data_IF_741634911516
#
_entry.id   IF_741634911516
#
_cell.length_a   1.000
_cell.length_b   1.000
_cell.length_c   1.000
_cell.angle_alpha   90.00
_cell.angle_beta   90.00
_cell.angle_gamma   90.00
#
_symmetry.space_group_name_H-M   'P 1'
#
loop_
_entity.id
_entity.type
_entity.pdbx_description
1 polymer ?
#
# COMPACT_ATOMS: atom_id res chain seq x y z
N UNK A 1 -13.06 -35.89 -8.29
CA UNK A 1 -12.13 -35.99 -8.99
C UNK A 1 -10.90 -36.03 -8.73
N UNK A 2 -10.20 -36.06 -7.52
CA UNK A 2 -8.74 -35.38 -7.25
C UNK A 2 -7.99 -35.41 -8.35
N UNK A 3 -7.78 -33.66 -8.45
CA UNK A 3 -5.87 -33.69 -9.18
C UNK A 3 -4.97 -34.32 -8.49
N UNK A 4 -4.02 -34.93 -8.51
CA UNK A 4 -2.58 -34.47 -7.63
C UNK A 4 -1.86 -33.17 -7.42
N UNK A 5 -0.99 -32.94 -6.64
CA UNK A 5 -1.01 -31.58 -6.85
C UNK A 5 0.46 -31.42 -6.85
N UNK A 6 0.51 -32.21 -8.15
CA UNK A 6 2.14 -31.49 -8.53
C UNK A 6 2.08 -30.67 -10.37
N UNK A 7 1.03 -30.24 -10.90
CA UNK A 7 0.91 -29.90 -12.18
C UNK A 7 0.65 -28.56 -12.34
N UNK A 8 0.63 -27.55 -11.19
CA UNK A 8 0.64 -26.08 -11.42
C UNK A 8 2.09 -25.86 -12.18
N UNK A 9 1.99 -25.76 -13.59
CA UNK A 9 3.04 -25.81 -14.73
C UNK A 9 3.09 -24.13 -14.78
N UNK A 10 2.08 -23.59 -14.92
CA UNK A 10 2.15 -22.02 -15.17
C UNK A 10 1.16 -21.00 -14.24
N UNK A 11 1.56 -19.90 -14.22
CA UNK A 11 0.40 -18.64 -13.69
C UNK A 11 -0.95 -19.07 -14.20
N UNK A 12 -1.37 -19.07 -15.01
CA UNK A 12 -3.20 -19.03 -15.55
C UNK A 12 -4.03 -20.53 -14.84
N UNK A 13 -2.71 -21.69 -14.21
CA UNK A 13 -3.50 -22.41 -13.80
C UNK A 13 -3.34 -22.32 -12.18
N UNK A 14 -3.11 -20.86 -11.97
CA UNK A 14 -2.65 -20.93 -10.10
C UNK A 14 -3.46 -20.07 -9.71
N UNK A 15 -4.15 -18.86 -10.49
CA UNK A 15 -5.32 -18.32 -10.69
C UNK A 15 -6.76 -18.77 -10.92
N UNK A 16 -6.87 -20.04 -11.38
CA UNK A 16 -8.06 -20.90 -11.55
C UNK A 16 -7.88 -21.39 -10.68
N UNK A 17 -6.98 -22.03 -9.54
CA UNK A 17 -7.23 -22.51 -8.22
C UNK A 17 -7.58 -21.63 -7.47
N UNK A 18 -7.14 -20.60 -7.22
CA UNK A 18 -7.64 -19.88 -6.53
C UNK A 18 -9.04 -18.94 -6.36
N UNK A 19 -9.31 -18.96 -7.98
CA UNK A 19 -10.68 -18.73 -8.25
C UNK A 19 -12.20 -19.50 -7.96
N UNK A 20 -11.53 -20.88 -7.57
CA UNK A 20 -12.56 -22.25 -7.46
C UNK A 20 -12.41 -22.38 -5.95
N UNK A 21 -12.10 -21.45 -5.33
CA UNK A 21 -12.17 -21.27 -3.69
C UNK A 21 -13.02 -20.68 -3.37
N UNK A 22 -13.16 -19.55 -4.02
CA UNK A 22 -14.05 -18.56 -3.91
C UNK A 22 -15.40 -18.36 -4.15
N UNK A 23 -15.98 -19.26 -5.03
CA UNK A 23 -17.32 -18.88 -4.87
C UNK A 23 -18.47 -20.11 -4.24
N UNK A 24 -18.96 -19.59 -3.32
CA UNK A 24 -20.00 -20.17 -1.76
C UNK A 24 -20.52 -19.35 -1.26
N UNK A 25 -21.71 -18.16 -1.44
CA UNK A 25 -22.59 -18.04 -0.52
C UNK A 25 -22.92 -16.56 -1.61
N UNK A 26 -24.39 -16.91 -1.94
CA UNK A 26 -25.33 -15.88 -2.65
C UNK A 26 -26.68 -15.92 -1.77
N UNK A 27 -26.77 -14.84 -1.13
CA UNK A 27 -28.11 -14.14 -0.04
C UNK A 27 -28.29 -12.61 -0.28
N UNK A 28 -28.95 -12.59 -1.54
CA UNK A 28 -29.97 -11.43 -2.35
C UNK A 28 -29.90 -10.58 -0.96
N UNK A 29 -30.57 -9.66 -1.76
CA UNK A 29 -31.26 -8.19 -0.90
C UNK A 29 -32.83 -8.26 -0.58
N UNK A 30 -33.75 -7.63 0.03
CA UNK A 30 -34.12 -6.18 -0.15
C UNK A 30 -34.62 -5.28 0.65
N UNK A 31 -34.07 -4.23 0.07
CA UNK A 31 -35.69 -2.89 0.38
C UNK A 31 -35.08 -1.80 1.71
N UNK A 32 -35.12 -0.68 1.41
CA UNK A 32 -35.85 0.74 2.40
C UNK A 32 -37.28 0.69 2.95
N UNK A 33 -37.31 1.57 3.95
CA UNK A 33 -38.62 2.25 3.47
C UNK A 33 -37.88 3.89 4.35
N UNK A 34 -38.57 5.17 3.98
CA UNK A 34 -38.32 6.31 4.34
C UNK A 34 -38.81 6.77 5.69
N UNK A 35 -38.96 7.81 5.05
CA UNK A 35 -39.79 9.07 6.08
C UNK A 35 -39.83 9.08 7.24
N UNK A 36 -39.22 10.69 8.22
CA UNK A 36 -40.42 11.47 9.13
C UNK A 36 -39.67 12.54 9.27
N UNK A 37 -40.62 13.69 9.12
CA UNK A 37 -40.82 14.89 9.24
C UNK A 37 -40.27 15.27 10.86
N UNK A 38 -39.96 17.15 11.25
CA UNK A 38 -40.04 17.85 11.76
C UNK A 38 -39.54 19.31 11.67
N UNK A 39 -40.28 19.96 10.76
CA UNK A 39 -41.09 21.11 11.01
C UNK A 39 -40.36 22.09 11.66
N UNK A 40 -40.04 23.55 11.05
CA UNK A 40 -40.01 25.10 11.57
C UNK A 40 -39.84 25.89 12.75
N UNK A 41 -38.87 26.40 12.72
CA UNK A 41 -39.25 27.59 13.89
C UNK A 41 -38.43 29.18 13.48
N UNK A 42 -39.01 29.64 12.76
CA UNK A 42 -38.78 31.02 12.38
C UNK A 42 -38.68 31.95 13.70
N UNK A 43 -37.54 32.67 13.60
CA UNK A 43 -37.93 34.33 14.33
C UNK A 43 -37.14 34.77 13.54
N UNK A 44 -38.30 36.06 13.56
CA UNK A 44 -38.21 37.63 12.87
C UNK A 44 -37.76 38.50 14.57
N UNK A 45 -36.73 38.95 14.42
CA UNK A 45 -36.98 40.48 15.13
C UNK A 45 -35.11 41.21 14.75
N UNK A 46 -35.39 42.07 13.83
CA UNK A 46 -35.11 43.58 13.98
C UNK A 46 -33.38 43.79 13.29
N UNK A 47 -33.16 44.40 12.26
CA UNK A 47 -31.82 45.35 12.08
C UNK A 47 -32.32 46.57 12.63
N UNK A 48 -30.88 46.91 13.59
CA UNK A 48 -30.38 48.65 13.00
C UNK A 48 -29.48 48.31 12.19
N UNK A 49 -29.66 49.78 10.83
CA UNK A 49 -28.96 50.50 10.66
C UNK A 49 -27.16 50.44 11.05
N UNK A 50 -26.32 50.58 10.16
CA UNK A 50 -25.10 51.28 10.40
C UNK A 50 -24.04 51.22 8.95
N UNK A 51 -23.74 52.12 8.82
CA UNK A 51 -23.24 52.00 7.33
C UNK A 51 -21.78 52.37 8.07
N UNK A 52 -20.35 51.38 7.51
CA UNK A 52 -19.02 51.88 6.80
C UNK A 52 -18.35 50.79 6.26
N UNK A 53 -19.20 51.15 5.23
CA UNK A 53 -17.65 51.05 3.71
C UNK A 53 -16.28 51.34 4.32
N UNK A 54 -15.71 50.02 4.72
CA UNK A 54 -14.21 50.04 4.85
C UNK A 54 -13.53 48.37 4.22
N UNK A 55 -13.11 48.86 2.97
CA UNK A 55 -11.59 48.36 2.53
C UNK A 55 -11.95 46.67 2.53
N UNK A 56 -11.64 46.75 0.86
CA UNK A 56 -10.54 45.11 0.05
C UNK A 56 -10.35 44.54 0.70
N UNK A 57 -11.35 43.27 0.82
CA UNK A 57 -10.88 41.75 1.09
C UNK A 57 -9.84 41.37 0.45
N UNK A 58 -8.68 41.11 0.99
CA UNK A 58 -7.97 40.34 1.13
C UNK A 58 -8.18 38.93 0.90
N UNK A 59 -6.97 38.76 0.04
CA UNK A 59 -7.77 37.25 -0.42
C UNK A 59 -7.26 36.61 0.42
N UNK A 60 -8.64 35.95 0.95
CA UNK A 60 -7.94 34.71 2.09
C UNK A 60 -7.33 33.34 1.66
N UNK A 61 -5.76 33.81 1.43
CA UNK A 61 -5.09 32.49 0.88
C UNK A 61 -4.98 31.47 2.24
N UNK A 62 -5.63 30.63 1.77
CA UNK A 62 -5.97 29.56 2.74
C UNK A 62 -4.58 28.85 2.27
N UNK A 63 -3.49 29.44 3.71
CA UNK A 63 -2.05 28.52 3.63
C UNK A 63 -2.12 26.98 3.38
N UNK A 64 -2.00 26.66 2.39
CA UNK A 64 -1.39 25.53 1.83
C UNK A 64 -0.06 25.24 2.94
N UNK A 65 -0.57 24.38 3.98
CA UNK A 65 0.55 24.15 5.29
C UNK A 65 1.62 23.47 3.98
N UNK A 66 2.85 23.84 4.11
CA UNK A 66 3.82 23.19 3.31
C UNK A 66 4.07 22.49 4.01
N UNK A 67 3.56 21.30 3.97
CA UNK A 67 4.46 20.23 4.96
C UNK A 67 5.79 20.32 4.71
N UNK A 68 6.48 20.10 5.75
CA UNK A 68 7.89 20.07 6.29
C UNK A 68 8.32 18.39 5.86
N UNK A 69 9.45 18.78 4.86
CA UNK A 69 9.51 17.62 4.34
C UNK A 69 9.38 16.38 4.94
N UNK A 70 8.24 15.40 4.98
CA UNK A 70 8.02 13.98 5.38
C UNK A 70 8.67 13.30 5.20
N UNK A 71 9.24 12.39 5.90
CA UNK A 71 10.22 10.99 5.39
C UNK A 71 9.41 10.76 3.88
N UNK A 72 10.43 10.34 3.38
CA UNK A 72 9.65 9.72 2.13
C UNK A 72 8.78 8.69 2.13
N UNK A 73 7.76 8.38 1.50
CA UNK A 73 6.34 7.81 1.73
C UNK A 73 6.99 6.49 0.85
N UNK A 74 8.32 6.21 0.55
CA UNK A 74 8.63 5.21 0.07
C UNK A 74 9.11 3.91 0.56
N UNK A 75 8.17 2.74 0.44
CA UNK A 75 8.62 1.56 0.89
C UNK A 75 9.26 0.63 -0.07
N UNK A 76 9.68 -0.32 0.81
CA UNK A 76 10.98 -1.51 -0.13
C UNK A 76 10.73 -2.80 0.30
N UNK A 77 10.73 -4.20 -0.27
CA UNK A 77 10.92 -5.12 -0.05
C UNK A 77 12.01 -5.32 -1.38
N UNK A 78 13.44 -6.06 -0.70
CA UNK A 78 14.77 -6.35 -1.55
C UNK A 78 14.92 -7.40 -1.04
N UNK A 79 15.11 -8.42 -2.23
CA UNK A 79 15.71 -9.64 -1.64
C UNK A 79 17.12 -9.72 -2.71
N UNK A 80 18.04 -10.89 -2.60
CA UNK A 80 19.12 -10.91 -2.98
C UNK A 80 19.86 -12.50 -2.70
N UNK A 81 19.55 -13.39 -3.86
CA UNK A 81 19.76 -14.54 -3.57
C UNK A 81 21.41 -15.10 -4.39
N UNK A 82 22.21 -15.25 -3.56
CA UNK A 82 23.71 -15.57 -4.39
C UNK A 82 23.41 -17.08 -3.88
N UNK A 83 22.97 -17.96 -2.66
CA UNK A 83 23.22 -19.09 -2.62
C UNK A 83 21.52 -20.08 -2.29
N UNK A 84 20.72 -20.13 -3.57
CA UNK A 84 19.88 -20.89 -3.51
C UNK A 84 20.23 -22.29 -2.48
N UNK A 85 19.46 -22.72 -1.72
CA UNK A 85 18.61 -24.17 -1.06
C UNK A 85 19.05 -24.85 -2.32
N UNK A 86 18.50 -25.35 -3.29
CA UNK A 86 18.84 -26.46 -4.22
C UNK A 86 19.72 -26.01 -4.90
N UNK A 87 20.83 -27.38 -4.14
CA UNK A 87 21.98 -27.83 -4.88
C UNK A 87 22.01 -28.23 -6.44
N UNK A 88 21.14 -28.43 -7.19
CA UNK A 88 21.22 -28.30 -8.35
C UNK A 88 21.47 -27.16 -9.15
N UNK A 89 21.21 -25.72 -8.09
CA UNK A 89 21.63 -24.63 -9.08
C UNK A 89 22.78 -24.11 -8.34
N UNK A 90 23.29 -23.17 -9.70
CA UNK A 90 24.22 -22.75 -9.31
C UNK A 90 24.91 -21.21 -8.76
N UNK A 91 25.53 -21.45 -7.74
CA UNK A 91 25.87 -20.13 -6.91
C UNK A 91 26.07 -19.09 -7.73
N UNK A 92 25.10 -17.85 -7.11
CA UNK A 92 25.41 -16.14 -7.65
C UNK A 92 26.56 -15.95 -6.78
N UNK A 93 27.19 -14.57 -7.25
CA UNK A 93 28.40 -13.62 -6.76
C UNK A 93 27.65 -12.62 -6.36
N UNK A 94 26.67 -12.44 -7.06
CA UNK A 94 26.51 -10.48 -7.50
C UNK A 94 25.04 -10.31 -7.00
N UNK A 95 24.20 -11.21 -6.33
CA UNK A 95 22.56 -10.99 -6.20
C UNK A 95 22.65 -10.17 -4.97
N UNK A 96 23.18 -10.62 -3.87
CA UNK A 96 23.22 -10.32 -2.96
C UNK A 96 23.88 -8.79 -2.47
N UNK A 97 25.22 -8.58 -3.42
CA UNK A 97 26.23 -7.31 -3.45
C UNK A 97 25.05 -6.46 -4.03
N UNK A 98 24.27 -6.55 -5.25
CA UNK A 98 23.44 -5.56 -5.48
C UNK A 98 22.00 -5.08 -4.81
N UNK A 99 21.43 -6.58 -4.53
CA UNK A 99 20.33 -6.12 -2.91
C UNK A 99 21.04 -5.23 -1.92
N UNK A 100 22.31 -5.36 -1.64
CA UNK A 100 22.80 -3.99 -0.22
C UNK A 100 23.10 -2.88 -0.83
N UNK A 101 23.40 -3.05 -2.39
CA UNK A 101 23.64 -1.50 -3.11
C UNK A 101 22.38 -0.73 -3.51
N UNK A 102 21.40 -1.36 -3.65
CA UNK A 102 20.00 -0.93 -3.44
C UNK A 102 19.36 -0.33 -2.18
N UNK A 103 19.67 -1.30 -1.14
CA UNK A 103 19.10 -0.74 0.02
C UNK A 103 19.91 0.98 0.51
N UNK A 104 21.24 0.79 0.49
CA UNK A 104 21.96 1.54 0.61
C UNK A 104 21.73 3.22 -0.65
N UNK A 105 21.26 2.78 -1.65
CA UNK A 105 21.08 4.23 -2.16
C UNK A 105 19.54 4.07 -2.05
N UNK A 106 18.93 3.34 -1.40
CA UNK A 106 17.71 4.06 -0.41
C UNK A 106 17.50 4.77 0.24
N UNK A 107 18.45 4.38 1.54
CA UNK A 107 18.51 4.80 2.98
C UNK A 107 19.62 6.27 3.12
N UNK A 108 20.62 6.14 2.18
CA UNK A 108 21.82 6.92 2.33
C UNK A 108 21.47 8.07 1.15
N UNK A 109 21.04 7.75 0.07
CA UNK A 109 21.00 8.67 -0.95
C UNK A 109 19.36 9.49 -1.02
N UNK A 110 18.02 8.23 -1.05
CA UNK A 110 17.21 8.58 -0.92
C UNK A 110 16.47 9.57 0.39
N UNK A 111 17.15 8.81 1.44
CA UNK A 111 16.83 9.15 3.21
C UNK A 111 15.51 8.32 3.25
N UNK A 112 14.97 7.47 2.52
CA UNK A 112 14.51 6.26 3.14
C UNK A 112 14.86 5.68 4.74
N UNK A 113 13.34 5.97 5.48
CA UNK A 113 13.73 4.97 6.66
C UNK A 113 13.74 4.00 6.50
N UNK A 114 14.68 3.30 7.11
CA UNK A 114 15.13 2.05 7.12
C UNK A 114 13.79 1.03 7.27
N UNK A 115 13.07 1.25 8.47
CA UNK A 115 12.09 0.76 8.94
C UNK A 115 10.69 0.84 7.49
N UNK A 116 11.14 0.96 6.82
CA UNK A 116 10.13 0.74 5.13
C UNK A 116 10.85 0.35 4.32
N UNK A 117 11.75 -0.60 4.44
CA UNK A 117 12.91 -1.47 4.01
C UNK A 117 12.74 -2.85 4.63
N UNK A 118 12.08 -3.51 4.10
CA UNK A 118 12.18 -5.39 4.05
C UNK A 118 13.20 -5.69 3.35
N UNK A 119 14.27 -6.62 4.05
CA UNK A 119 15.25 -7.33 3.52
C UNK A 119 15.19 -9.00 3.76
N UNK A 120 15.69 -9.34 2.53
CA UNK A 120 16.25 -10.93 2.71
C UNK A 120 17.18 -11.72 2.39
N UNK A 121 18.39 -11.65 2.52
CA UNK A 121 19.15 -12.34 1.88
C UNK A 121 19.33 -14.16 1.64
N UNK A 122 20.05 -14.88 0.41
CA UNK A 122 20.52 -16.54 0.54
C UNK A 122 19.30 -16.89 1.66
N UNK A 123 19.66 -18.00 2.28
CA UNK A 123 19.13 -18.66 3.21
C UNK A 123 17.64 -18.15 4.04
N UNK A 124 17.91 -17.15 4.04
CA UNK A 124 16.53 -16.19 4.62
C UNK A 124 15.56 -15.98 3.57
N UNK A 125 15.89 -15.78 2.38
CA UNK A 125 14.80 -15.83 1.28
C UNK A 125 14.46 -16.91 0.63
N UNK A 126 13.65 -17.31 1.47
CA UNK A 126 13.00 -18.74 1.40
C UNK A 126 11.43 -18.60 0.68
N UNK A 127 11.05 -19.59 0.13
CA UNK A 127 9.90 -19.61 -0.83
C UNK A 127 8.64 -18.17 0.39
N UNK A 128 8.79 -19.26 1.54
CA UNK A 128 7.62 -18.92 2.49
C UNK A 128 8.27 -17.12 3.11
N UNK A 129 9.02 -16.90 3.17
CA UNK A 129 9.36 -15.71 3.60
C UNK A 129 9.52 -14.69 2.61
N UNK A 130 9.73 -15.09 1.33
CA UNK A 130 9.63 -13.77 0.33
C UNK A 130 7.71 -13.89 0.32
N UNK A 131 6.58 -14.72 0.35
CA UNK A 131 5.30 -14.65 0.59
C UNK A 131 5.22 -13.89 1.51
N UNK A 132 5.42 -13.79 2.53
CA UNK A 132 5.48 -13.34 3.65
C UNK A 132 5.59 -12.23 3.68
N UNK A 133 6.57 -11.44 2.92
CA UNK A 133 7.34 -10.13 2.75
C UNK A 133 6.20 -9.36 1.69
N UNK A 134 5.71 -10.01 0.69
CA UNK A 134 4.35 -9.63 -0.08
C UNK A 134 3.49 -9.27 0.58
N UNK A 135 2.88 -10.26 1.73
CA UNK A 135 1.24 -9.82 2.93
C UNK A 135 1.81 -8.88 3.60
N UNK A 136 3.29 -8.75 4.43
CA UNK A 136 3.62 -7.49 4.77
C UNK A 136 3.55 -6.54 4.00
N UNK A 137 3.56 -6.46 2.86
CA UNK A 137 3.79 -5.06 2.23
C UNK A 137 2.49 -4.97 1.73
N UNK A 138 1.08 -5.23 1.47
CA UNK A 138 -0.47 -5.71 1.39
C UNK A 138 -0.95 -4.86 2.09
N UNK A 139 -0.43 -5.65 3.86
CA UNK A 139 -1.06 -5.48 5.06
C UNK A 139 -0.55 -4.63 6.14
N UNK A 140 0.61 -3.05 5.17
CA UNK A 140 1.33 -2.50 6.11
C UNK A 140 0.19 -0.90 6.16
N UNK A 141 -0.47 -0.97 6.82
CA UNK A 141 -1.24 0.56 7.34
C UNK A 141 -0.59 1.66 7.14
N UNK A 142 0.78 1.63 7.40
CA UNK A 142 1.40 3.24 7.01
C UNK A 142 1.66 2.85 5.22
N UNK A 143 1.41 2.36 4.61
CA UNK A 143 1.09 2.53 3.17
C UNK A 143 0.04 3.32 2.93
N UNK A 144 -0.01 4.21 2.58
CA UNK A 144 -1.51 5.06 1.68
C UNK A 144 -1.25 4.35 0.62
N UNK A 145 -2.82 5.36 -0.44
CA UNK A 145 -2.97 5.14 -1.68
C UNK A 145 -1.95 6.48 -2.30
N UNK A 146 -1.84 5.46 -3.56
CA UNK A 146 -1.03 6.52 -4.26
C UNK A 146 0.84 6.02 -3.68
N UNK A 147 1.19 5.67 -2.46
CA UNK A 147 2.33 5.81 -1.95
C UNK A 147 3.35 4.92 -2.94
N UNK A 148 4.41 5.20 -3.46
CA UNK A 148 5.63 4.11 -4.38
C UNK A 148 6.07 2.95 -3.22
N UNK A 149 5.95 1.95 -4.02
CA UNK A 149 6.34 0.75 -3.65
C UNK A 149 7.03 0.12 -4.48
N UNK A 150 8.57 -0.39 -3.90
CA UNK A 150 9.71 -0.86 -4.86
C UNK A 150 9.78 -2.23 -4.69
N UNK A 151 9.85 -2.83 -5.33
CA UNK A 151 10.43 -4.43 -5.20
C UNK A 151 11.43 -4.66 -5.70
N UNK A 152 12.61 -5.54 -5.05
CA UNK A 152 13.79 -5.73 -6.13
C UNK A 152 14.23 -7.02 -5.44
N UNK A 153 14.38 -7.54 -6.90
CA UNK A 153 14.83 -9.03 -6.80
C UNK A 153 16.36 -9.37 -7.42
N UNK A 154 17.48 -9.76 -7.27
CA UNK A 154 18.59 -10.45 -7.67
C UNK A 154 18.65 -11.96 -7.28
#
# INVERSE_FOLDING_TARGET
MDIPPESITNYAELLRNISIMNVNDDSESPAAPAKTTATAAVWLASLPTHDERTRDREPKVRGTQIALPGQPPLFAFIIGIDNYQDDRLTKLYGAVSDAEAMRKYLVEDLKVPDSQVTLLYNRDASRQAIIDGFIKLRDNKNIKKDDPILIYYA
#
